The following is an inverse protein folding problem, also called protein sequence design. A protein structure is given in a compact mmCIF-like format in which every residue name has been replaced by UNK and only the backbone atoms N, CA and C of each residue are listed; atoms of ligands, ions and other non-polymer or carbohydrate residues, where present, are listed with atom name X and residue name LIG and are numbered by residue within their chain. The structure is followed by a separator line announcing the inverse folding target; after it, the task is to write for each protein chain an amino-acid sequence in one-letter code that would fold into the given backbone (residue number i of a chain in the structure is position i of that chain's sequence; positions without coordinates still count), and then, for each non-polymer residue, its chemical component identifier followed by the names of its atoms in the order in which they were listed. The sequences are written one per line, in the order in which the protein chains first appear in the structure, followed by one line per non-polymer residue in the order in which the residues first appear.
data_IF_580741085210
#
_entry.id   IF_580741085210
#
_cell.length_a   1.000
_cell.length_b   1.000
_cell.length_c   1.000
_cell.angle_alpha   90.00
_cell.angle_beta   90.00
_cell.angle_gamma   90.00
#
_symmetry.space_group_name_H-M   'P 1'
#
loop_
_entity.id
_entity.type
_entity.pdbx_description
1 polymer ?
#
# COMPACT_ATOMS: atom_id res chain seq x y z
N UNK A 1 -13.14 15.13 18.76
CA UNK A 1 -12.62 15.04 17.35
C UNK A 1 -10.82 15.44 17.39
N UNK A 2 -10.11 15.38 18.57
CA UNK A 2 -8.84 16.56 19.05
C UNK A 2 -7.91 15.85 18.87
N UNK A 3 -7.87 14.69 18.62
CA UNK A 3 -6.24 13.43 19.03
C UNK A 3 -5.67 13.32 17.69
N UNK A 4 -5.66 13.63 16.87
CA UNK A 4 -5.41 13.35 15.20
C UNK A 4 -3.86 14.24 15.09
N UNK A 5 -4.18 15.75 15.57
CA UNK A 5 -3.37 16.58 14.97
C UNK A 5 -1.77 16.43 15.20
N UNK A 6 -1.08 15.63 16.03
CA UNK A 6 0.09 15.96 16.36
C UNK A 6 0.76 13.84 15.89
N UNK A 7 0.10 13.15 15.12
CA UNK A 7 0.59 11.71 14.74
C UNK A 7 1.07 12.20 13.27
N UNK A 8 2.59 12.01 13.15
CA UNK A 8 2.92 11.63 11.91
C UNK A 8 2.32 10.74 11.04
N UNK A 9 1.79 11.40 9.61
CA UNK A 9 1.00 10.20 9.14
C UNK A 9 1.82 10.45 8.16
N UNK A 10 2.13 8.93 7.32
CA UNK A 10 2.68 8.44 5.99
C UNK A 10 1.78 7.98 5.04
N UNK A 11 2.08 8.44 4.15
CA UNK A 11 1.15 7.76 2.88
C UNK A 11 2.23 6.87 1.77
N UNK A 12 2.19 6.14 1.53
CA UNK A 12 2.86 4.97 0.81
C UNK A 12 2.30 4.27 -0.54
N UNK A 13 2.81 4.83 -1.60
CA UNK A 13 1.90 4.66 -2.87
C UNK A 13 3.37 3.53 -3.45
N UNK A 14 2.52 2.70 -4.21
CA UNK A 14 3.30 0.98 -4.86
C UNK A 14 2.83 1.13 -6.04
N UNK A 15 3.42 0.96 -7.16
CA UNK A 15 3.25 0.21 -8.29
C UNK A 15 4.18 -0.75 -8.80
N UNK A 16 3.74 -1.27 -10.29
CA UNK A 16 4.41 -2.05 -10.84
C UNK A 16 5.34 -2.85 -10.27
N UNK A 17 5.11 -4.09 -9.41
CA UNK A 17 5.41 -4.87 -8.95
C UNK A 17 5.14 -6.30 -9.68
N UNK A 18 4.27 -6.33 -10.44
CA UNK A 18 3.46 -7.22 -10.80
C UNK A 18 4.15 -7.81 -12.11
N UNK A 19 4.69 -8.89 -12.34
CA UNK A 19 5.18 -9.37 -13.84
C UNK A 19 4.42 -9.89 -14.93
N UNK A 20 4.64 -10.34 -15.80
CA UNK A 20 4.07 -11.04 -16.81
C UNK A 20 3.68 -12.48 -16.37
N UNK A 21 4.67 -13.18 -15.66
CA UNK A 21 5.07 -14.58 -15.38
C UNK A 21 4.09 -14.81 -14.14
N UNK A 22 4.27 -14.40 -12.78
CA UNK A 22 3.67 -14.37 -11.81
C UNK A 22 3.87 -13.23 -10.96
N UNK A 23 2.51 -13.37 -9.88
CA UNK A 23 2.34 -12.35 -9.11
C UNK A 23 1.76 -11.29 -9.08
N UNK A 24 1.42 -10.12 -8.86
CA UNK A 24 0.58 -8.60 -8.87
C UNK A 24 0.64 -8.05 -7.62
N UNK A 25 0.49 -6.96 -8.11
CA UNK A 25 0.98 -5.58 -6.96
C UNK A 25 0.42 -5.93 -5.79
N UNK A 26 -1.07 -5.89 -5.60
CA UNK A 26 -1.70 -6.18 -4.59
C UNK A 26 -1.12 -7.73 -3.52
N UNK A 27 -0.47 -8.90 -4.22
CA UNK A 27 0.13 -9.82 -3.53
C UNK A 27 1.14 -9.48 -2.76
N UNK A 28 2.19 -8.59 -3.54
CA UNK A 28 2.98 -7.97 -3.17
C UNK A 28 3.58 -7.39 -1.56
N UNK A 29 1.91 -6.32 -1.88
CA UNK A 29 2.00 -5.36 -0.78
C UNK A 29 1.32 -6.72 0.69
N UNK A 30 0.16 -7.35 0.40
CA UNK A 30 -0.12 -8.40 1.27
C UNK A 30 0.73 -8.98 2.09
N UNK A 31 2.13 -9.47 1.17
CA UNK A 31 2.97 -10.04 2.17
C UNK A 31 4.05 -8.87 2.90
N UNK A 32 4.14 -7.93 2.52
CA UNK A 32 4.67 -6.85 2.95
C UNK A 32 4.21 -6.74 4.21
N UNK A 33 2.83 -6.30 3.90
CA UNK A 33 2.05 -5.72 5.08
C UNK A 33 2.59 -6.58 6.23
N UNK A 34 2.51 -8.30 5.80
CA UNK A 34 2.36 -8.50 6.83
C UNK A 34 3.57 -9.38 7.51
N UNK A 35 4.35 -8.92 7.05
CA UNK A 35 5.52 -9.01 8.15
C UNK A 35 6.28 -7.58 8.13
N UNK A 36 5.61 -6.74 8.05
CA UNK A 36 5.64 -5.26 8.76
C UNK A 36 4.86 -5.65 10.28
N UNK A 37 3.82 -5.94 9.98
CA UNK A 37 2.79 -6.14 11.26
C UNK A 37 3.76 -7.14 12.10
N UNK A 38 4.31 -8.04 11.97
CA UNK A 38 5.73 -8.89 12.90
C UNK A 38 6.97 -7.83 13.08
N UNK A 39 6.93 -6.93 12.87
CA UNK A 39 8.22 -6.87 12.83
C UNK A 39 8.24 -5.55 14.08
N UNK A 40 9.32 -5.45 15.07
CA UNK A 40 9.47 -3.92 15.82
C UNK A 40 8.55 -2.45 15.57
N UNK A 41 8.95 -2.20 14.31
CA UNK A 41 8.45 -1.47 13.58
C UNK A 41 6.76 -1.27 13.52
N UNK A 42 6.05 -1.97 13.03
CA UNK A 42 4.66 -2.55 13.08
C UNK A 42 4.02 -2.19 14.09
N UNK A 43 4.52 -3.03 15.40
CA UNK A 43 4.18 -2.66 16.64
C UNK A 43 3.93 -1.25 17.04
N UNK A 44 4.50 0.04 16.55
CA UNK A 44 4.32 1.31 16.38
C UNK A 44 3.93 2.44 15.43
N UNK A 45 2.73 1.35 14.60
CA UNK A 45 2.65 1.53 13.05
C UNK A 45 1.00 1.44 13.80
N UNK A 46 0.51 2.58 13.37
CA UNK A 46 -1.60 2.77 13.62
C UNK A 46 -1.84 2.91 12.02
N UNK A 47 -2.64 1.70 11.33
CA UNK A 47 -3.28 1.77 9.80
C UNK A 47 -4.01 2.77 10.09
N UNK A 48 -4.39 3.74 9.26
CA UNK A 48 -5.71 4.53 9.46
C UNK A 48 -6.72 4.41 8.67
N UNK A 49 -6.42 2.81 7.70
CA UNK A 49 -7.57 2.99 6.72
C UNK A 49 -6.88 1.61 6.16
N UNK A 50 -8.28 1.08 5.37
CA UNK A 50 -7.63 -0.50 4.32
C UNK A 50 -6.58 0.46 3.41
N UNK A 51 -5.61 -1.00 3.03
CA UNK A 51 -5.05 -0.18 1.77
C UNK A 51 -6.22 0.33 0.73
N UNK A 52 -5.97 0.70 -0.27
CA UNK A 52 -6.65 1.66 -1.51
C UNK A 52 -6.12 0.45 -2.79
N UNK A 53 -6.72 0.30 -3.74
CA UNK A 53 -6.20 -0.13 -4.72
C UNK A 53 -7.01 0.50 -5.72
N UNK A 54 -5.95 1.34 -6.44
CA UNK A 54 -6.52 2.57 -7.79
C UNK A 54 -5.88 1.89 -8.92
N UNK A 55 -7.70 2.50 -9.68
CA UNK A 55 -7.27 1.91 -10.94
C UNK A 55 -6.31 3.17 -11.87
N UNK A 56 -5.55 3.29 -12.55
CA UNK A 56 -5.08 4.06 -13.86
C UNK A 56 -5.62 3.96 -14.91
N UNK A 57 -5.19 4.95 -15.62
CA UNK A 57 -5.86 4.94 -17.53
C UNK A 57 -5.52 3.86 -17.93
N UNK A 58 -6.40 2.69 -18.05
CA UNK A 58 -6.72 1.24 -18.62
C UNK A 58 -6.01 1.32 -20.11
N UNK A 59 -6.08 2.05 -20.88
CA UNK A 59 -5.79 2.37 -22.05
C UNK A 59 -4.26 2.54 -22.30
N UNK A 60 -3.33 2.46 -21.35
CA UNK A 60 -1.96 2.66 -21.47
C UNK A 60 -1.46 1.16 -21.93
N UNK A 61 -0.56 1.32 -22.82
CA UNK A 61 -0.22 0.01 -23.95
C UNK A 61 1.20 -0.82 -23.05
N UNK A 62 1.55 -0.08 -22.18
CA UNK A 62 3.12 0.14 -21.69
C UNK A 62 3.23 -1.24 -20.29
N UNK A 63 1.48 -1.46 -19.96
CA UNK A 63 1.08 -1.95 -18.59
C UNK A 63 0.75 -3.03 -18.66
N UNK A 64 0.65 -3.77 -17.76
CA UNK A 64 -0.14 -5.58 -17.07
C UNK A 64 -1.58 -5.06 -17.18
N UNK A 65 -2.38 -5.89 -17.56
CA UNK A 65 -3.68 -5.91 -17.43
C UNK A 65 -4.57 -5.60 -16.29
N UNK A 66 -5.00 -3.95 -16.40
CA UNK A 66 -5.38 -3.60 -15.29
C UNK A 66 -5.19 -2.52 -14.93
N UNK A 67 -4.05 -2.12 -14.97
CA UNK A 67 -2.82 -0.75 -14.68
C UNK A 67 -3.51 -0.21 -13.74
N UNK A 68 -2.94 -0.77 -12.17
CA UNK A 68 -3.64 -0.52 -10.82
C UNK A 68 -2.15 -0.08 -9.86
N UNK A 69 -2.35 0.26 -9.12
CA UNK A 69 -1.41 1.05 -7.78
C UNK A 69 -1.89 0.58 -6.42
N UNK A 70 -1.30 0.83 -5.83
CA UNK A 70 -2.17 0.43 -3.72
C UNK A 70 -1.35 1.98 -3.28
N UNK A 71 -2.12 2.36 -2.56
CA UNK A 71 -1.85 3.38 -1.28
C UNK A 71 -2.29 3.04 -0.26
N UNK A 72 -1.30 2.66 0.95
CA UNK A 72 -1.44 2.32 2.32
C UNK A 72 -0.76 3.76 3.28
N UNK A 73 -1.80 4.58 4.02
CA UNK A 73 -2.16 5.05 5.07
C UNK A 73 -1.78 4.66 6.48
N UNK A 74 -0.95 5.08 6.94
CA UNK A 74 -0.45 4.65 8.47
C UNK A 74 0.13 6.47 9.26
N UNK A 75 -0.23 5.89 10.65
CA UNK A 75 0.66 7.15 11.68
C UNK A 75 1.43 6.33 12.49
N UNK A 76 2.56 6.92 12.71
CA UNK A 76 3.31 6.43 13.86
C UNK A 76 2.60 6.67 15.13
N UNK A 77 2.39 5.73 16.35
CA UNK A 77 2.33 6.00 17.45
C UNK A 77 3.61 6.49 18.22
#
# INVERSE_FOLDING_TARGET
MEDLKDLQELHIGVDDLDTFGWGCTTYYIYRLLKEIRRSSVGSRLRYLSYPLLTRLNPAIPLRTRGNGALSIHVAGE
#
